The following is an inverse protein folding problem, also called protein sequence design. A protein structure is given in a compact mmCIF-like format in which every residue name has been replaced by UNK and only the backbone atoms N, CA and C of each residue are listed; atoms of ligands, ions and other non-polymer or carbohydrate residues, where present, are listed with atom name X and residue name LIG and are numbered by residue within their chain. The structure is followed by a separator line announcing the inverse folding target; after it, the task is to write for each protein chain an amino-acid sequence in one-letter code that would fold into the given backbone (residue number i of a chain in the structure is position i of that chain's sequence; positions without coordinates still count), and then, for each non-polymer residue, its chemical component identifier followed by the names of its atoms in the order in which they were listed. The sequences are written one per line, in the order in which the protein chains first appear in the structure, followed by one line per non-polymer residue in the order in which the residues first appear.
data_IF_154551602214
#
_entry.id   IF_154551602214
#
_cell.length_a   1.000
_cell.length_b   1.000
_cell.length_c   1.000
_cell.angle_alpha   90.00
_cell.angle_beta   90.00
_cell.angle_gamma   90.00
#
_symmetry.space_group_name_H-M   'P 1'
#
loop_
_entity.id
_entity.type
_entity.pdbx_description
1 polymer ?
#
# COMPACT_ATOMS: atom_id res chain seq x y z
N UNK A 1 -6.79 21.40 -13.36
CA UNK A 1 -7.73 22.39 -12.38
C UNK A 1 -6.98 21.55 -11.77
N UNK A 2 -6.91 22.86 -10.14
CA UNK A 2 -6.67 22.35 -9.13
C UNK A 2 -7.93 22.01 -8.10
N UNK A 3 -7.88 21.02 -7.32
CA UNK A 3 -8.92 20.46 -6.65
C UNK A 3 -8.84 21.10 -5.23
N UNK A 4 -10.18 21.41 -5.38
CA UNK A 4 -10.41 21.94 -3.73
C UNK A 4 -9.87 21.27 -2.37
N UNK A 5 -9.40 19.93 -2.49
CA UNK A 5 -9.32 18.93 -1.55
C UNK A 5 -7.61 19.24 -1.33
N UNK A 6 -6.40 20.21 -1.97
CA UNK A 6 -5.77 19.90 -2.20
C UNK A 6 -4.94 21.38 -1.32
N UNK A 7 -6.22 22.35 -1.29
CA UNK A 7 -5.71 23.19 -0.93
C UNK A 7 -5.69 23.15 0.82
N UNK A 8 -4.45 23.99 1.12
CA UNK A 8 -4.03 24.17 2.67
C UNK A 8 -5.38 23.93 3.99
N UNK A 9 -6.32 24.83 3.63
CA UNK A 9 -7.63 24.72 4.63
C UNK A 9 -8.41 24.01 4.71
N UNK A 10 -8.15 23.06 3.76
CA UNK A 10 -9.29 21.93 3.37
C UNK A 10 -7.78 20.30 3.60
N UNK A 11 -7.25 20.58 3.91
CA UNK A 11 -5.97 19.24 3.84
C UNK A 11 -5.10 19.43 4.93
N UNK A 12 -4.90 20.79 5.45
CA UNK A 12 -4.63 20.72 6.85
C UNK A 12 -5.39 19.82 7.70
N UNK A 13 -4.71 19.29 8.92
CA UNK A 13 -5.67 18.84 10.20
C UNK A 13 -7.20 17.81 10.07
N UNK A 14 -6.71 17.20 8.75
CA UNK A 14 -7.76 16.53 8.37
C UNK A 14 -7.13 15.01 7.33
N UNK A 15 -7.79 14.05 7.40
CA UNK A 15 -7.38 12.70 7.01
C UNK A 15 -8.47 12.02 5.75
N UNK A 16 -7.87 12.01 4.48
CA UNK A 16 -9.41 11.50 3.43
C UNK A 16 -9.23 10.74 3.10
N UNK A 17 -10.17 9.59 2.75
CA UNK A 17 -9.89 8.20 1.98
C UNK A 17 -10.06 8.68 0.45
N UNK A 18 -9.22 8.29 -1.00
CA UNK A 18 -9.64 8.74 -1.88
C UNK A 18 -9.16 7.47 -3.21
N UNK A 19 -9.93 7.81 -4.37
CA UNK A 19 -9.82 7.23 -4.91
C UNK A 19 -9.89 5.73 -4.71
N UNK A 20 -10.83 4.85 -3.61
CA UNK A 20 -10.90 3.30 -3.13
C UNK A 20 -11.31 2.63 -3.96
N UNK A 21 -10.69 1.58 -4.09
CA UNK A 21 -10.99 0.78 -4.86
C UNK A 21 -10.97 0.98 -6.64
N UNK A 22 -10.42 2.04 -6.90
CA UNK A 22 -10.29 2.54 -8.06
C UNK A 22 -9.03 3.45 -8.78
N UNK A 23 -8.37 2.96 -7.67
CA UNK A 23 -7.33 3.78 -7.85
C UNK A 23 -6.35 2.97 -8.68
N UNK A 24 -5.36 4.21 -9.69
CA UNK A 24 -4.58 3.52 -11.02
C UNK A 24 -3.76 2.64 -10.77
N UNK A 25 -2.76 2.67 -9.59
CA UNK A 25 -1.83 1.84 -8.91
C UNK A 25 -2.21 0.76 -8.43
N UNK A 26 -3.60 0.36 -8.81
CA UNK A 26 -4.39 -1.34 -8.33
C UNK A 26 -3.70 -2.15 -8.94
N UNK A 27 -4.14 -2.32 -10.37
CA UNK A 27 -3.25 -3.10 -11.92
C UNK A 27 -1.63 -2.87 -11.56
N UNK A 28 -1.31 -1.93 -11.42
CA UNK A 28 0.49 -2.45 -11.11
C UNK A 28 0.80 -3.22 -9.93
N UNK A 29 0.05 -2.69 -8.93
CA UNK A 29 0.44 -3.69 -7.65
C UNK A 29 -0.25 -5.02 -7.88
N UNK A 30 -1.27 -5.36 -8.65
CA UNK A 30 -1.60 -6.65 -8.88
C UNK A 30 -0.95 -7.33 -9.74
N UNK A 31 -0.31 -6.52 -11.15
CA UNK A 31 1.00 -7.35 -11.60
C UNK A 31 1.82 -7.42 -11.82
N UNK A 32 2.76 -6.74 -10.60
CA UNK A 32 3.69 -7.20 -10.00
C UNK A 32 4.12 -8.05 -9.12
N UNK A 33 3.03 -7.85 -8.38
CA UNK A 33 2.96 -8.96 -6.99
C UNK A 33 2.36 -10.46 -7.51
N UNK A 34 1.49 -10.72 -8.94
CA UNK A 34 1.07 -11.58 -9.39
C UNK A 34 2.56 -12.09 -10.35
N UNK A 35 2.92 -11.25 -10.29
CA UNK A 35 4.78 -11.71 -11.41
C UNK A 35 5.49 -12.27 -10.25
N UNK A 36 5.60 -11.71 -9.18
CA UNK A 36 6.61 -12.25 -8.23
C UNK A 36 5.55 -13.38 -7.25
N UNK A 37 4.83 -13.79 -7.09
CA UNK A 37 3.85 -14.85 -6.59
C UNK A 37 3.96 -16.20 -7.33
N UNK A 38 3.79 -15.95 -8.68
CA UNK A 38 3.86 -17.29 -9.62
C UNK A 38 2.25 -17.33 -10.09
N UNK A 39 1.55 -16.76 -9.24
CA UNK A 39 -0.08 -16.60 -9.10
C UNK A 39 -0.94 -15.54 -9.51
N UNK A 40 -2.21 -15.59 -9.35
CA UNK A 40 -3.06 -14.25 -9.64
C UNK A 40 -2.87 -13.94 -8.08
N UNK A 41 -2.77 -12.48 -8.01
CA UNK A 41 -2.70 -11.57 -6.62
C UNK A 41 -3.50 -10.52 -7.09
N UNK A 42 -4.57 -10.24 -6.27
CA UNK A 42 -5.66 -9.23 -5.95
C UNK A 42 -5.96 -8.34 -4.96
N UNK A 43 -5.86 -7.15 -5.01
CA UNK A 43 -5.03 -6.35 -4.06
C UNK A 43 -6.47 -5.02 -3.78
N UNK A 44 -7.16 -5.20 -2.58
CA UNK A 44 -7.83 -4.11 -1.87
C UNK A 44 -6.97 -2.81 -1.67
N UNK A 45 -6.86 -1.73 -2.42
CA UNK A 45 -6.01 -0.27 -1.80
C UNK A 45 -6.76 0.84 -1.71
N UNK A 46 -6.40 0.90 -0.64
CA UNK A 46 -7.00 2.36 -0.21
C UNK A 46 -6.10 3.59 0.10
N UNK A 47 -6.38 4.29 -0.36
CA UNK A 47 -5.07 5.87 -0.25
C UNK A 47 -5.65 6.65 0.44
N UNK A 48 -4.93 7.28 1.17
CA UNK A 48 -5.29 8.27 2.32
C UNK A 48 -4.40 9.56 2.02
N UNK A 49 -5.49 11.06 1.68
CA UNK A 49 -4.15 11.92 1.61
C UNK A 49 -4.21 12.08 3.28
N UNK A 50 -2.91 12.44 3.93
CA UNK A 50 -3.36 13.09 5.17
C UNK A 50 -2.49 14.69 5.34
N UNK A 51 -2.38 15.30 6.79
CA UNK A 51 -2.04 16.93 6.67
C UNK A 51 -0.29 16.46 6.45
N UNK A 52 0.31 15.80 5.78
CA UNK A 52 2.00 16.14 5.75
C UNK A 52 2.45 16.56 4.37
N UNK A 53 3.58 17.08 4.12
CA UNK A 53 3.48 17.54 2.94
C UNK A 53 4.39 16.15 1.97
N UNK A 54 5.10 15.57 2.74
CA UNK A 54 5.99 14.21 2.24
C UNK A 54 5.63 13.28 2.92
N UNK A 55 5.93 11.77 2.25
CA UNK A 55 5.97 10.53 3.36
C UNK A 55 4.46 9.80 2.35
N UNK A 56 5.47 8.63 2.23
CA UNK A 56 4.01 7.70 1.97
C UNK A 56 4.22 6.55 3.71
N UNK A 57 3.32 5.92 3.73
CA UNK A 57 3.12 5.15 4.86
C UNK A 57 1.76 3.92 4.58
N UNK A 58 2.70 2.83 4.47
CA UNK A 58 1.31 1.65 4.18
C UNK A 58 1.55 0.55 5.01
N UNK A 59 0.08 0.49 5.86
CA UNK A 59 -0.09 -1.14 6.18
C UNK A 59 -0.78 -1.88 5.25
N UNK A 60 0.04 -3.00 5.12
CA UNK A 60 -0.38 -3.96 4.25
C UNK A 60 -0.86 -5.52 5.24
N UNK A 61 -1.86 -5.96 4.94
CA UNK A 61 -2.43 -6.72 5.41
C UNK A 61 -2.59 -8.21 4.41
N UNK A 62 -2.00 -8.94 5.20
CA UNK A 62 -2.04 -10.36 4.35
C UNK A 62 -2.36 -11.83 5.33
N UNK A 63 -2.74 -12.57 4.86
CA UNK A 63 -2.96 -14.19 5.52
C UNK A 63 -1.79 -14.94 5.22
N UNK A 64 -1.11 -15.16 6.29
CA UNK A 64 0.25 -16.03 5.95
C UNK A 64 -0.58 -17.75 5.27
N UNK A 65 0.12 -18.15 5.07
CA UNK A 65 0.01 -19.32 4.40
C UNK A 65 0.09 -20.87 5.61
N UNK A 66 -0.56 -21.73 5.15
CA UNK A 66 -0.47 -23.15 6.67
C UNK A 66 1.02 -23.38 6.48
N UNK A 67 1.13 -23.40 7.57
CA UNK A 67 2.62 -23.53 7.87
C UNK A 67 3.87 -22.53 8.06
N UNK A 68 3.73 -21.53 7.42
CA UNK A 68 4.82 -20.52 7.34
C UNK A 68 4.29 -19.70 8.85
N UNK A 69 5.49 -19.23 9.57
CA UNK A 69 5.33 -18.47 10.66
C UNK A 69 6.44 -17.18 10.98
N UNK A 70 5.68 -16.71 11.71
CA UNK A 70 6.67 -14.60 11.48
C UNK A 70 8.10 -14.66 11.45
N UNK A 71 8.90 -15.76 12.51
CA UNK A 71 10.06 -16.01 12.08
C UNK A 71 10.83 -16.02 10.62
N UNK A 72 9.98 -17.21 9.75
CA UNK A 72 10.32 -16.88 8.54
C UNK A 72 9.91 -15.94 7.69
N UNK A 73 9.08 -15.10 8.33
CA UNK A 73 9.09 -13.88 7.30
C UNK A 73 9.91 -12.77 7.40
N UNK A 74 10.38 -12.84 8.41
CA UNK A 74 11.61 -11.84 9.33
C UNK A 74 12.77 -11.97 8.79
N UNK A 75 12.90 -13.55 8.61
CA UNK A 75 14.22 -14.43 7.82
C UNK A 75 14.21 -13.74 6.54
N UNK A 76 13.05 -14.00 5.88
CA UNK A 76 13.36 -13.77 4.36
C UNK A 76 13.26 -12.18 4.13
N UNK A 77 12.78 -11.35 4.79
CA UNK A 77 13.37 -9.65 4.75
C UNK A 77 14.45 -9.49 4.82
N UNK A 78 15.29 -10.44 6.04
CA UNK A 78 16.64 -10.03 6.69
C UNK A 78 17.35 -10.48 4.91
N UNK A 79 16.80 -11.46 4.95
CA UNK A 79 17.85 -12.63 3.64
C UNK A 79 17.65 -11.41 1.97
N UNK A 80 16.55 -10.64 2.11
CA UNK A 80 16.18 -10.20 0.90
C UNK A 80 17.02 -8.77 0.88
N UNK A 81 17.16 -7.84 2.10
CA UNK A 81 17.37 -6.65 2.31
C UNK A 81 18.01 -5.90 3.77
N UNK A 82 19.13 -7.43 4.21
CA UNK A 82 19.57 -7.34 5.48
C UNK A 82 21.52 -6.37 4.98
N UNK A 83 21.96 -6.37 3.96
CA UNK A 83 23.41 -5.68 3.33
C UNK A 83 23.11 -4.24 3.56
#
# INVERSE_FOLDING_TARGET
SLKLAYHYPEADEDVAAYAVGSHRHTPEMEQEMSAAAGSPVRVLFAAHLVPATRGIFTTAYLALREGVTPDQVEAAYLETYGD
#
